data_IF_950337320904
#
_entry.id   IF_950337320904
#
_cell.length_a   1.000
_cell.length_b   1.000
_cell.length_c   1.000
_cell.angle_alpha   90.00
_cell.angle_beta   90.00
_cell.angle_gamma   90.00
#
_symmetry.space_group_name_H-M   'P 1'
#
loop_
_entity.id
_entity.type
_entity.pdbx_description
1 polymer ?
#
# COMPACT_ATOMS: atom_id res chain seq x y z
N UNK A 1 23.67 31.67 -8.62
CA UNK A 1 24.33 30.17 -9.66
C UNK A 1 25.99 29.79 -9.27
N UNK A 2 26.71 31.07 -9.45
CA UNK A 2 28.05 30.80 -9.18
C UNK A 2 28.92 30.21 -7.68
N UNK A 3 27.98 31.21 -6.60
CA UNK A 3 28.49 30.84 -5.14
C UNK A 3 27.92 29.37 -4.80
N UNK A 4 26.94 28.84 -5.49
CA UNK A 4 26.16 27.91 -4.89
C UNK A 4 27.04 26.63 -5.88
N UNK A 5 27.77 26.56 -6.85
CA UNK A 5 28.50 25.78 -7.29
C UNK A 5 29.47 25.33 -6.86
N UNK A 6 30.35 26.45 -6.57
CA UNK A 6 31.50 27.15 -5.64
C UNK A 6 31.87 26.30 -3.98
N UNK A 7 30.35 26.49 -3.79
CA UNK A 7 30.37 25.50 -2.34
C UNK A 7 30.20 24.20 -2.10
N UNK A 8 29.29 23.91 -3.23
CA UNK A 8 28.86 22.71 -3.33
C UNK A 8 30.22 21.71 -3.75
N UNK A 9 31.20 22.39 -4.80
CA UNK A 9 32.48 21.85 -4.87
C UNK A 9 33.71 21.80 -3.93
N UNK A 10 33.61 22.72 -3.17
CA UNK A 10 34.11 22.54 -2.03
C UNK A 10 33.89 21.28 -0.91
N UNK A 11 32.69 21.21 -0.56
CA UNK A 11 32.21 19.90 -0.04
C UNK A 11 32.35 18.79 -0.55
N UNK A 12 32.52 18.63 -1.80
CA UNK A 12 32.79 17.18 -2.46
C UNK A 12 34.28 17.12 -2.29
N UNK A 13 34.99 18.00 -2.78
CA UNK A 13 36.38 17.55 -2.30
C UNK A 13 37.08 17.67 -1.02
N UNK A 14 36.46 17.66 0.26
CA UNK A 14 36.39 17.74 1.82
C UNK A 14 35.78 16.65 2.08
N UNK A 15 34.96 16.07 1.54
CA UNK A 15 34.07 14.44 1.56
C UNK A 15 35.12 13.68 0.52
N UNK A 16 35.82 13.84 -0.42
CA UNK A 16 36.71 13.24 -1.24
C UNK A 16 38.09 12.83 -0.62
N UNK A 17 38.78 13.67 0.06
CA UNK A 17 39.76 14.04 0.96
C UNK A 17 39.47 13.05 2.53
N UNK A 18 38.34 12.69 2.71
CA UNK A 18 38.03 12.13 3.75
C UNK A 18 37.98 12.76 5.25
N UNK A 19 38.12 13.98 5.50
CA UNK A 19 38.62 15.05 6.19
C UNK A 19 37.31 14.92 7.02
N UNK A 20 36.21 14.92 6.54
CA UNK A 20 34.74 14.43 6.77
C UNK A 20 34.36 13.11 7.40
N UNK A 21 34.28 12.35 8.21
CA UNK A 21 34.02 10.60 8.03
C UNK A 21 32.47 11.26 8.20
N UNK A 22 32.33 10.67 6.93
CA UNK A 22 30.65 10.36 6.82
C UNK A 22 29.53 9.36 7.45
N UNK A 23 29.29 10.21 8.80
CA UNK A 23 28.95 9.32 9.70
C UNK A 23 26.85 8.70 9.15
N UNK A 24 27.16 8.34 8.17
CA UNK A 24 25.56 8.07 7.60
C UNK A 24 26.16 6.47 7.92
N UNK A 25 25.03 5.51 8.32
CA UNK A 25 25.29 4.51 8.55
C UNK A 25 24.55 3.65 7.29
N UNK A 26 25.17 3.04 6.83
CA UNK A 26 24.34 2.15 5.54
C UNK A 26 24.31 2.57 4.15
N UNK A 27 25.08 3.97 3.96
CA UNK A 27 25.60 3.99 2.74
C UNK A 27 27.43 4.05 2.43
N UNK A 28 27.38 3.44 1.39
CA UNK A 28 28.81 3.41 0.61
C UNK A 28 29.40 3.82 0.11
N UNK A 29 30.85 3.90 0.20
CA UNK A 29 31.43 5.25 -0.40
C UNK A 29 31.13 5.36 -1.67
N UNK A 30 31.01 4.58 -2.60
CA UNK A 30 31.12 4.55 -4.29
C UNK A 30 29.73 5.11 -4.31
N UNK A 31 28.70 5.25 -3.62
CA UNK A 31 27.40 6.10 -3.68
C UNK A 31 28.12 7.58 -4.30
N UNK A 32 28.86 8.20 -2.94
CA UNK A 32 29.08 9.63 -3.67
C UNK A 32 29.81 10.06 -4.48
N UNK A 33 30.88 8.83 -5.26
CA UNK A 33 31.56 8.97 -6.23
C UNK A 33 30.45 8.93 -7.60
N UNK A 34 29.25 8.27 -7.71
CA UNK A 34 28.43 8.19 -8.55
C UNK A 34 27.41 9.11 -8.87
N UNK A 35 27.54 10.09 -7.07
CA UNK A 35 26.46 11.16 -7.42
C UNK A 35 27.06 12.26 -8.10
N UNK A 36 28.69 12.48 -7.65
CA UNK A 36 29.39 13.45 -8.20
C UNK A 36 29.42 13.62 -9.74
N UNK A 37 29.71 12.32 -10.25
CA UNK A 37 29.68 12.09 -11.74
C UNK A 37 28.74 12.74 -12.48
N UNK A 38 27.25 11.76 -11.58
CA UNK A 38 26.17 12.39 -12.37
C UNK A 38 25.54 13.78 -12.36
N UNK A 39 26.25 14.60 -10.80
CA UNK A 39 25.92 16.21 -11.21
C UNK A 39 26.50 16.60 -12.22
N UNK A 40 27.62 16.04 -12.70
CA UNK A 40 28.55 16.95 -13.85
C UNK A 40 27.95 16.89 -15.23
N UNK A 41 27.35 14.97 -15.57
CA UNK A 41 26.67 14.86 -16.45
C UNK A 41 25.93 16.35 -16.74
N UNK A 42 24.73 16.16 -15.90
CA UNK A 42 23.39 16.64 -15.98
C UNK A 42 23.55 18.25 -15.84
N UNK A 43 25.17 18.93 -15.20
CA UNK A 43 25.00 19.98 -15.59
C UNK A 43 25.54 20.92 -16.71
N UNK A 44 26.41 19.79 -17.59
CA UNK A 44 27.09 19.46 -18.70
C UNK A 44 26.45 19.67 -19.75
N UNK A 45 24.91 19.11 -19.57
CA UNK A 45 23.86 18.43 -20.67
C UNK A 45 22.84 20.27 -20.47
N UNK A 46 23.06 20.91 -19.49
CA UNK A 46 22.14 22.18 -19.36
C UNK A 46 22.48 23.27 -19.95
N UNK A 47 24.30 23.30 -20.40
CA UNK A 47 24.56 24.02 -21.02
C UNK A 47 24.78 24.34 -22.59
N UNK A 48 23.76 23.21 -22.94
CA UNK A 48 23.80 22.66 -24.40
C UNK A 48 22.40 23.23 -25.57
N UNK A 49 21.77 23.93 -24.48
CA UNK A 49 19.85 23.53 -24.74
C UNK A 49 19.51 25.32 -24.47
N UNK A 50 20.07 26.23 -24.05
CA UNK A 50 19.35 27.44 -24.10
C UNK A 50 19.98 28.17 -25.21
N UNK A 51 19.27 28.00 -26.18
CA UNK A 51 18.98 28.65 -27.25
C UNK A 51 18.04 30.28 -26.67
N UNK A 52 18.17 31.41 -26.98
CA UNK A 52 17.08 32.54 -26.30
C UNK A 52 16.24 33.09 -27.43
N UNK A 53 15.00 32.88 -26.78
CA UNK A 53 13.94 32.97 -27.37
C UNK A 53 13.33 34.48 -27.64
N UNK A 54 13.02 34.47 -28.57
CA UNK A 54 12.62 36.18 -29.50
C UNK A 54 11.95 36.43 -29.24
N UNK A 55 11.63 37.81 -28.34
CA UNK A 55 10.40 37.92 -27.81
C UNK A 55 9.43 39.34 -29.31
N UNK A 56 8.88 38.98 -29.42
CA UNK A 56 7.89 39.23 -30.02
C UNK A 56 6.51 39.93 -30.05
N UNK A 57 6.49 41.18 -29.61
CA UNK A 57 5.22 41.98 -29.34
C UNK A 57 3.78 42.26 -30.43
N UNK A 58 2.65 41.85 -29.92
CA UNK A 58 1.31 42.78 -29.56
C UNK A 58 0.84 43.71 -31.28
N UNK A 59 -0.10 44.09 -31.47
CA UNK A 59 -2.07 43.86 -30.67
C UNK A 59 -2.60 43.83 -32.16
N UNK A 60 -3.76 43.84 -31.39
CA UNK A 60 -5.15 44.71 -32.14
C UNK A 60 -6.14 43.35 -32.42
N UNK A 61 -7.59 43.41 -32.33
CA UNK A 61 -8.42 44.32 -31.86
C UNK A 61 -9.98 44.03 -31.77
N UNK A 62 -10.80 44.33 -31.24
CA UNK A 62 -12.45 43.82 -30.87
C UNK A 62 -13.37 43.98 -32.09
N UNK A 63 -14.20 43.51 -32.47
CA UNK A 63 -15.15 43.35 -31.90
C UNK A 63 -16.58 42.27 -32.25
N UNK A 64 -18.11 42.70 -31.74
CA UNK A 64 -19.33 42.29 -31.80
C UNK A 64 -20.10 41.11 -31.99
N UNK A 65 -20.31 39.89 -31.32
CA UNK A 65 -22.16 40.09 -30.51
C UNK A 65 -23.31 39.76 -31.19
N UNK A 66 -23.76 39.02 -30.47
CA UNK A 66 -25.00 38.60 -30.97
C UNK A 66 -25.20 37.05 -30.00
N UNK A 67 -26.22 36.97 -29.19
CA UNK A 67 -27.44 37.29 -28.44
C UNK A 67 -28.53 36.16 -29.36
N UNK A 68 -29.26 35.43 -27.86
CA UNK A 68 -30.40 34.85 -27.85
C UNK A 68 -30.29 33.71 -27.16
N UNK A 69 -30.75 33.50 -26.05
CA UNK A 69 -32.01 33.64 -25.41
C UNK A 69 -32.59 32.06 -25.67
N UNK A 70 -32.55 31.09 -24.89
CA UNK A 70 -33.82 30.06 -24.64
C UNK A 70 -33.43 29.05 -23.17
N UNK A 71 -34.78 29.17 -22.71
CA UNK A 71 -35.43 29.05 -21.63
C UNK A 71 -35.28 26.98 -21.06
N UNK A 72 -35.03 27.35 -20.04
CA UNK A 72 -35.40 25.19 -19.56
C UNK A 72 -36.61 25.62 -19.04
N UNK A 73 -37.59 24.54 -19.59
CA UNK A 73 -38.85 23.95 -19.10
C UNK A 73 -38.39 22.92 -18.32
N UNK A 74 -39.05 22.75 -17.39
CA UNK A 74 -38.79 20.99 -16.08
C UNK A 74 -39.93 20.70 -16.80
N UNK A 75 -39.45 18.95 -16.86
CA UNK A 75 -40.73 18.54 -16.08
C UNK A 75 -39.85 17.28 -14.94
N UNK A 76 -40.66 16.89 -14.10
CA UNK A 76 -41.38 16.02 -13.21
C UNK A 76 -40.72 14.49 -12.62
N UNK A 77 -40.31 14.22 -11.67
CA UNK A 77 -40.42 13.14 -11.33
C UNK A 77 -41.38 11.71 -11.99
N UNK A 78 -41.03 10.69 -11.58
CA UNK A 78 -41.61 9.96 -11.87
C UNK A 78 -40.95 8.73 -10.67
N UNK A 79 -41.51 8.45 -9.80
CA UNK A 79 -41.67 7.12 -8.80
C UNK A 79 -41.95 5.63 -9.51
N UNK A 80 -41.48 4.96 -9.44
CA UNK A 80 -41.99 3.50 -9.58
C UNK A 80 -41.70 2.53 -8.51
N UNK A 81 -42.53 2.25 -7.67
CA UNK A 81 -42.41 1.54 -6.77
C UNK A 81 -42.88 0.02 -7.46
N UNK A 82 -42.47 -0.97 -7.08
CA UNK A 82 -42.67 -2.49 -7.32
C UNK A 82 -42.31 -3.16 -6.18
N UNK A 83 -43.51 -3.62 -5.53
CA UNK A 83 -43.29 -4.61 -3.92
C UNK A 83 -43.28 -6.13 -4.59
N UNK A 84 -42.63 -7.00 -4.15
CA UNK A 84 -43.38 -8.30 -3.45
C UNK A 84 -42.49 -8.70 -2.59
N UNK A 85 -43.31 -9.37 -1.51
CA UNK A 85 -43.26 -9.96 -0.14
C UNK A 85 -43.29 -11.57 -0.80
N UNK A 86 -42.18 -12.48 0.32
CA UNK A 86 -42.46 -13.49 0.87
C UNK A 86 -40.99 -14.08 1.59
N UNK A 87 -40.76 -14.36 2.74
CA UNK A 87 -41.25 -15.80 3.73
C UNK A 87 -40.35 -16.68 3.81
N UNK A 88 -40.09 -16.55 5.34
CA UNK A 88 -39.86 -18.44 5.71
C UNK A 88 -38.75 -18.84 5.95
N UNK A 89 -37.85 -18.51 7.00
CA UNK A 89 -37.59 -19.45 8.10
C UNK A 89 -37.03 -20.93 7.66
N UNK A 90 -35.94 -21.51 7.62
CA UNK A 90 -35.63 -23.02 8.38
C UNK A 90 -33.90 -23.03 8.30
N UNK A 91 -33.72 -23.66 9.55
CA UNK A 91 -32.90 -24.78 10.07
C UNK A 91 -31.66 -25.13 9.66
N UNK A 92 -30.71 -25.51 10.55
CA UNK A 92 -29.72 -26.55 10.30
C UNK A 92 -28.16 -26.11 10.32
N UNK A 93 -27.58 -25.48 10.84
CA UNK A 93 -26.27 -25.94 11.86
C UNK A 93 -25.81 -27.49 11.28
N UNK A 94 -24.59 -28.16 10.78
CA UNK A 94 -24.07 -28.80 11.61
C UNK A 94 -22.45 -28.71 11.30
N UNK A 95 -22.52 -28.80 12.70
CA UNK A 95 -20.81 -29.49 13.10
C UNK A 95 -20.93 -30.38 13.44
N UNK A 96 -19.98 -31.49 12.60
CA UNK A 96 -19.60 -32.18 13.30
C UNK A 96 -18.04 -31.96 13.05
N UNK A 97 -16.39 -32.94 13.67
CA UNK A 97 -16.18 -33.45 14.63
C UNK A 97 -14.96 -33.57 14.74
N UNK A 98 -14.45 -33.93 15.76
CA UNK A 98 -13.34 -33.75 16.44
C UNK A 98 -12.47 -35.26 15.72
N UNK A 99 -10.88 -34.93 15.70
CA UNK A 99 -9.57 -35.47 15.45
C UNK A 99 -9.75 -37.05 15.09
N UNK A 100 -8.59 -37.88 14.54
CA UNK A 100 -7.30 -37.78 15.35
C UNK A 100 -6.39 -37.87 14.44
N UNK A 101 -4.96 -37.87 15.94
CA UNK A 101 -3.68 -37.33 15.85
C UNK A 101 -2.81 -37.98 14.32
N UNK A 102 -2.45 -37.90 13.21
CA UNK A 102 -1.32 -38.30 12.93
C UNK A 102 0.16 -37.40 12.99
N UNK A 103 1.37 -37.88 13.51
CA UNK A 103 2.50 -37.69 13.27
C UNK A 103 3.48 -38.89 12.64
N UNK A 104 4.62 -39.09 12.07
CA UNK A 104 5.46 -37.71 11.23
C UNK A 104 6.35 -38.22 9.82
N UNK A 105 5.26 -37.55 8.32
CA UNK A 105 6.66 -37.64 7.53
C UNK A 105 7.04 -36.28 7.11
N UNK A 106 8.14 -35.81 7.41
CA UNK A 106 9.36 -35.05 6.74
C UNK A 106 9.08 -34.74 5.11
N UNK A 107 8.75 -33.97 4.16
CA UNK A 107 9.70 -33.26 3.13
C UNK A 107 10.20 -32.42 3.18
N UNK A 108 11.37 -32.49 2.97
CA UNK A 108 12.68 -31.60 1.74
C UNK A 108 12.90 -30.40 2.15
N UNK A 109 13.57 -30.14 3.12
CA UNK A 109 14.84 -29.06 2.53
C UNK A 109 14.78 -28.64 1.16
N UNK A 110 14.05 -27.14 0.88
CA UNK A 110 14.41 -26.57 -0.14
C UNK A 110 14.85 -25.09 0.44
N UNK A 111 15.73 -24.52 0.38
CA UNK A 111 16.34 -23.26 0.37
C UNK A 111 16.59 -22.58 1.51
N UNK A 112 18.05 -22.59 1.41
CA UNK A 112 18.72 -21.56 3.04
C UNK A 112 18.50 -20.35 2.48
N UNK A 113 17.61 -19.53 2.57
CA UNK A 113 17.68 -18.07 3.02
C UNK A 113 17.69 -18.14 4.68
N UNK A 114 18.68 -17.22 5.43
CA UNK A 114 18.43 -16.92 6.37
C UNK A 114 16.87 -16.29 6.51
N UNK A 115 16.17 -16.64 7.09
CA UNK A 115 14.54 -16.11 7.60
C UNK A 115 15.27 -14.96 8.66
N UNK A 116 15.18 -13.56 7.71
CA UNK A 116 15.07 -12.73 8.58
C UNK A 116 13.84 -12.70 9.74
N UNK A 117 13.07 -13.57 9.64
CA UNK A 117 11.83 -13.82 10.68
C UNK A 117 11.83 -15.01 11.74
N UNK A 118 13.02 -15.31 12.05
CA UNK A 118 13.34 -16.68 12.73
C UNK A 118 13.02 -16.61 14.11
N UNK A 119 12.59 -14.73 14.46
CA UNK A 119 12.02 -14.47 16.26
C UNK A 119 10.66 -14.35 15.81
N UNK A 120 9.84 -14.70 16.88
CA UNK A 120 8.45 -15.21 16.95
C UNK A 120 7.93 -13.58 17.43
N UNK A 121 8.79 -12.76 18.11
CA UNK A 121 8.55 -11.71 18.78
C UNK A 121 8.63 -10.58 17.64
N UNK A 122 9.30 -10.95 16.45
CA UNK A 122 9.62 -9.80 15.08
C UNK A 122 7.98 -9.91 14.35
N UNK A 123 7.34 -11.63 14.23
CA UNK A 123 6.78 -11.59 13.71
C UNK A 123 5.42 -10.90 14.11
N UNK A 124 5.48 -11.16 15.24
CA UNK A 124 4.01 -10.87 16.03
C UNK A 124 3.79 -9.15 16.20
N UNK A 125 5.13 -8.63 16.15
CA UNK A 125 5.15 -7.18 15.74
C UNK A 125 4.85 -6.89 14.50
N UNK A 126 5.08 -7.60 13.44
CA UNK A 126 4.44 -7.65 12.55
C UNK A 126 2.27 -7.50 12.08
N UNK A 127 2.24 -8.83 12.97
CA UNK A 127 0.57 -8.47 13.15
C UNK A 127 0.21 -6.87 13.73
N UNK A 128 0.92 -6.78 14.89
CA UNK A 128 0.49 -5.78 15.52
C UNK A 128 0.55 -4.52 14.29
N UNK A 129 1.58 -3.86 13.78
CA UNK A 129 1.88 -3.26 13.13
C UNK A 129 0.82 -3.45 11.77
N UNK A 130 0.64 -4.55 11.28
CA UNK A 130 -0.49 -4.83 10.14
C UNK A 130 -1.74 -4.37 10.28
N UNK A 131 -2.70 -4.86 11.74
CA UNK A 131 -3.61 -3.99 12.79
C UNK A 131 -3.92 -2.07 12.41
N UNK A 132 -2.59 -1.51 13.25
CA UNK A 132 -2.70 -0.82 13.01
C UNK A 132 -3.06 0.37 11.17
N UNK A 133 -2.06 -0.31 10.35
CA UNK A 133 -2.10 -0.26 8.89
C UNK A 133 -4.01 -0.78 8.51
N UNK A 134 -4.45 -1.23 9.06
CA UNK A 134 -5.88 -1.78 8.73
C UNK A 134 -6.78 -0.68 9.19
N UNK A 135 -6.79 -0.80 10.97
CA UNK A 135 -7.40 0.36 11.31
C UNK A 135 -7.43 1.48 10.65
N UNK A 136 -6.24 1.90 10.17
CA UNK A 136 -6.15 3.18 9.09
C UNK A 136 -7.42 3.37 8.00
N UNK A 137 -7.58 2.15 7.45
CA UNK A 137 -8.47 2.23 6.49
C UNK A 137 -9.81 2.09 6.74
N UNK A 138 -10.30 2.08 8.06
CA UNK A 138 -11.99 1.69 8.49
C UNK A 138 -12.24 2.70 8.70
N UNK A 139 -13.95 2.48 8.14
CA UNK A 139 -15.13 3.86 8.78
C UNK A 139 -14.72 4.15 10.04
N UNK A 140 -14.59 3.14 11.49
CA UNK A 140 -14.71 3.41 12.34
C UNK A 140 -13.52 2.87 13.20
N UNK A 141 -12.46 3.38 13.15
CA UNK A 141 -10.70 2.71 13.62
C UNK A 141 -10.84 2.19 15.22
N UNK A 142 -11.16 2.60 15.77
CA UNK A 142 -11.73 2.31 17.08
C UNK A 142 -12.47 1.19 17.37
N UNK A 143 -13.20 0.65 16.39
CA UNK A 143 -14.74 -0.60 16.77
C UNK A 143 -13.85 -1.67 16.27
N UNK A 144 -12.73 -1.28 15.21
CA UNK A 144 -11.98 -2.44 14.79
C UNK A 144 -11.72 -3.64 15.75
N UNK A 145 -12.29 -5.01 15.16
CA UNK A 145 -12.05 -5.94 15.76
C UNK A 145 -11.61 -7.21 14.65
N UNK A 146 -10.07 -7.75 15.50
CA UNK A 146 -9.41 -8.77 14.67
C UNK A 146 -9.42 -10.19 15.04
N UNK A 147 -9.17 -11.01 14.42
CA UNK A 147 -9.37 -12.62 14.44
C UNK A 147 -8.87 -12.93 13.29
N UNK A 148 -8.21 -14.60 13.75
CA UNK A 148 -7.55 -15.20 12.82
C UNK A 148 -6.27 -14.55 12.23
N UNK A 149 -5.81 -13.73 12.65
CA UNK A 149 -4.27 -12.90 11.91
C UNK A 149 -3.39 -13.66 12.06
N UNK A 150 -2.31 -13.74 11.06
CA UNK A 150 -1.39 -14.70 11.16
C UNK A 150 -0.30 -14.20 10.20
N UNK A 151 0.92 -14.37 10.93
CA UNK A 151 2.13 -14.04 10.04
C UNK A 151 2.62 -14.88 8.96
N UNK A 152 2.83 -14.16 7.42
CA UNK A 152 2.96 -15.05 6.48
C UNK A 152 4.62 -14.52 5.62
N UNK A 153 5.25 -14.97 5.57
CA UNK A 153 6.07 -14.85 4.38
C UNK A 153 6.52 -15.81 3.31
N UNK A 154 5.90 -16.88 2.73
CA UNK A 154 5.91 -18.26 1.91
C UNK A 154 5.71 -17.15 0.20
N UNK A 155 5.01 -16.17 0.64
CA UNK A 155 4.69 -15.45 -0.65
C UNK A 155 5.79 -14.62 -1.22
N UNK A 156 6.87 -14.22 -0.61
CA UNK A 156 7.85 -13.83 -1.11
C UNK A 156 8.06 -12.39 -0.30
N UNK A 157 6.84 -11.53 0.07
CA UNK A 157 6.74 -10.52 0.86
C UNK A 157 6.29 -11.22 2.31
N UNK A 158 6.69 -10.36 3.38
CA UNK A 158 5.97 -10.74 4.64
C UNK A 158 5.00 -9.82 4.96
N UNK A 159 3.72 -10.31 5.44
CA UNK A 159 2.10 -9.87 5.41
C UNK A 159 1.96 -10.91 6.75
N UNK A 160 0.70 -9.91 6.66
CA UNK A 160 -0.22 -10.39 7.91
C UNK A 160 -1.99 -10.77 7.02
N UNK A 161 -1.99 -12.15 7.12
CA UNK A 161 -3.63 -11.84 6.80
C UNK A 161 -3.97 -12.67 7.80
N UNK A 162 -5.69 -12.16 7.90
CA UNK A 162 -6.47 -12.16 8.96
C UNK A 162 -8.13 -11.93 8.95
N UNK A 163 -8.78 -11.34 9.66
CA UNK A 163 -9.80 -11.19 9.67
C UNK A 163 -10.43 -9.78 9.96
N UNK A 164 -11.03 -8.97 9.73
CA UNK A 164 -11.22 -7.79 10.45
C UNK A 164 -13.05 -7.22 10.63
N UNK A 165 -13.31 -6.96 11.67
CA UNK A 165 -14.85 -6.20 11.52
C UNK A 165 -14.80 -4.84 12.23
N UNK A 166 -15.53 -4.16 11.65
CA UNK A 166 -15.89 -2.70 11.96
C UNK A 166 -17.01 -2.08 12.27
N UNK A 167 -17.26 -1.10 12.70
CA UNK A 167 -18.83 -0.50 12.36
C UNK A 167 -18.23 0.30 11.22
N UNK A 168 -19.66 0.37 10.40
CA UNK A 168 -19.79 1.05 8.98
C UNK A 168 -20.59 2.45 9.27
N UNK A 169 -20.52 3.14 8.10
CA UNK A 169 -21.52 4.54 8.26
C UNK A 169 -22.72 4.88 9.40
N UNK A 170 -22.98 3.62 9.43
CA UNK A 170 -24.93 3.13 10.10
C UNK A 170 -24.05 2.99 11.41
N UNK A 171 -23.05 2.73 11.65
CA UNK A 171 -23.09 2.18 13.01
C UNK A 171 -23.27 0.78 13.56
N UNK A 172 -23.49 0.38 12.87
CA UNK A 172 -23.09 -1.04 12.67
C UNK A 172 -22.30 -2.07 12.44
N UNK A 173 -21.94 -3.32 12.81
CA UNK A 173 -21.30 -4.25 11.92
C UNK A 173 -21.64 -4.99 11.45
N UNK A 174 -21.06 -5.19 9.90
CA UNK A 174 -21.89 -5.73 8.75
C UNK A 174 -21.26 -7.35 8.37
N UNK A 175 -20.26 -7.89 9.49
CA UNK A 175 -19.55 -8.90 9.91
C UNK A 175 -17.44 -9.05 9.42
N UNK A 176 -17.58 -10.24 9.61
CA UNK A 176 -15.90 -10.08 9.51
C UNK A 176 -15.29 -10.02 8.21
N UNK A 177 -14.75 -9.55 7.28
CA UNK A 177 -14.44 -9.61 6.17
C UNK A 177 -12.70 -10.05 6.29
N UNK A 178 -12.02 -10.23 5.18
CA UNK A 178 -11.00 -10.39 5.02
C UNK A 178 -9.76 -9.19 4.56
N UNK A 179 -8.69 -9.31 5.57
CA UNK A 179 -7.72 -8.48 5.53
C UNK A 179 -6.13 -8.76 5.02
N UNK A 180 -5.28 -8.09 4.08
CA UNK A 180 -4.48 -8.20 4.18
C UNK A 180 -3.17 -6.82 4.15
N UNK A 181 -2.26 -7.25 4.97
CA UNK A 181 -1.23 -6.15 5.16
C UNK A 181 0.20 -6.46 5.20
N UNK A 182 0.32 -5.52 4.52
CA UNK A 182 2.72 -5.38 4.80
C UNK A 182 3.12 -5.34 5.72
N UNK A 183 2.10 -4.64 7.12
CA UNK A 183 3.35 -4.60 8.33
C UNK A 183 4.11 -2.89 8.06
N UNK A 184 5.42 -3.01 8.96
CA UNK A 184 6.07 -1.96 9.02
C UNK A 184 6.78 -1.88 7.87
N UNK A 185 6.90 -2.25 6.78
CA UNK A 185 7.41 -2.59 5.54
C UNK A 185 6.90 -1.35 4.26
N UNK A 186 5.40 -1.24 4.60
CA UNK A 186 4.96 -0.59 3.54
C UNK A 186 3.48 0.00 3.98
N UNK A 187 2.86 1.06 2.90
CA UNK A 187 1.40 0.83 3.56
C UNK A 187 0.06 0.10 2.58
N UNK A 188 0.63 -1.11 2.38
CA UNK A 188 0.08 -2.07 1.67
C UNK A 188 -0.95 -2.56 2.87
N UNK A 189 -1.90 -1.89 2.76
CA UNK A 189 -3.16 -2.61 3.63
C UNK A 189 -4.40 -2.10 2.61
N UNK A 190 -5.25 -3.97 2.82
CA UNK A 190 -6.47 -4.02 2.02
C UNK A 190 -7.44 -4.60 2.73
N UNK A 191 -8.91 -4.67 2.49
CA UNK A 191 -9.61 -5.51 3.03
C UNK A 191 -10.85 -5.88 1.96
N UNK A 192 -11.44 -6.71 2.03
CA UNK A 192 -12.43 -7.37 1.31
C UNK A 192 -13.00 -6.88 0.20
N UNK A 193 -13.84 -5.43 1.04
CA UNK A 193 -14.68 -4.59 0.47
C UNK A 193 -13.88 -3.36 -0.20
N UNK A 194 -12.74 -3.30 -0.06
CA UNK A 194 -11.56 -2.60 -1.29
C UNK A 194 -11.78 -3.56 -2.82
N UNK A 195 -12.52 -4.12 -2.80
CA UNK A 195 -12.44 -4.95 -4.71
C UNK A 195 -13.20 -4.45 -5.14
N UNK A 196 -13.23 -4.41 -6.20
CA UNK A 196 -14.83 -4.26 -7.07
C UNK A 196 -15.57 -5.29 -7.27
N UNK A 197 -16.81 -5.44 -7.46
CA UNK A 197 -17.97 -6.93 -8.06
C UNK A 197 -17.19 -7.38 -8.69
N UNK A 198 -16.31 -8.68 -9.03
CA UNK A 198 -15.63 -9.13 -9.96
C UNK A 198 -14.33 -9.50 -9.74
N UNK A 199 -13.47 -8.92 -9.40
CA UNK A 199 -12.47 -8.60 -8.82
C UNK A 199 -12.41 -9.73 -7.53
N UNK A 200 -11.45 -10.88 -7.49
CA UNK A 200 -11.63 -12.25 -6.61
C UNK A 200 -10.22 -11.87 -5.48
N UNK A 201 -10.66 -11.16 -4.13
CA UNK A 201 -9.52 -11.45 -2.96
C UNK A 201 -8.93 -12.64 -2.87
N UNK A 202 -9.66 -14.02 -3.36
CA UNK A 202 -9.22 -15.30 -3.15
C UNK A 202 -8.02 -15.05 -3.63
N UNK A 203 -7.81 -14.62 -4.88
CA UNK A 203 -6.74 -14.60 -6.09
C UNK A 203 -5.59 -14.02 -5.18
N UNK A 204 -5.75 -12.95 -4.84
CA UNK A 204 -4.44 -12.36 -3.80
C UNK A 204 -3.92 -13.48 -2.72
N UNK A 205 -5.04 -13.01 -1.78
CA UNK A 205 -4.85 -14.21 -0.51
C UNK A 205 -4.23 -15.89 -1.03
N UNK A 206 -5.13 -16.46 -1.93
CA UNK A 206 -4.08 -17.48 -2.16
C UNK A 206 -2.57 -17.47 -2.68
N UNK A 207 -2.25 -16.13 -2.99
CA UNK A 207 -0.91 -15.84 -3.61
C UNK A 207 0.29 -15.41 -2.73
N UNK A 208 -0.42 -14.49 -1.37
CA UNK A 208 0.30 -13.90 -0.75
C UNK A 208 0.04 -14.68 0.62
N UNK A 209 -0.87 -15.19 1.56
CA UNK A 209 -1.12 -15.63 2.36
C UNK A 209 -0.53 -17.05 2.81
N UNK A 210 0.49 -17.45 1.93
CA UNK A 210 1.54 -18.57 1.66
C UNK A 210 2.63 -18.82 3.17
N UNK A 211 2.17 -19.96 3.74
CA UNK A 211 3.45 -19.89 5.09
C UNK A 211 4.47 -20.66 4.40
N UNK A 212 5.47 -19.66 5.15
CA UNK A 212 6.95 -20.40 5.11
C UNK A 212 7.00 -21.66 6.16
N UNK A 213 7.95 -22.04 5.90
CA UNK A 213 9.01 -22.65 7.20
C UNK A 213 9.32 -21.73 8.19
N UNK A 214 8.88 -21.85 9.20
CA UNK A 214 9.52 -20.66 10.85
C UNK A 214 7.93 -19.43 11.10
N UNK A 215 7.41 -19.92 9.82
CA UNK A 215 6.04 -19.33 10.06
C UNK A 215 5.36 -19.22 11.42
N UNK A 216 5.30 -18.36 12.60
CA UNK A 216 4.68 -19.02 13.71
C UNK A 216 3.67 -18.43 14.59
N UNK A 217 4.06 -17.45 14.26
CA UNK A 217 2.85 -15.92 14.90
C UNK A 217 1.77 -15.93 14.44
N UNK A 218 0.54 -16.17 15.67
CA UNK A 218 -1.05 -16.38 15.39
C UNK A 218 -1.13 -15.54 16.49
N UNK A 219 -2.50 -14.96 15.88
CA UNK A 219 -3.46 -13.91 16.87
C UNK A 219 -5.05 -14.56 16.45
N UNK A 220 -5.85 -15.25 16.89
CA UNK A 220 -6.61 -15.67 17.19
C UNK A 220 -7.95 -15.22 16.97
#
# INVERSE_FOLDING_TARGET
>A
MLVLFSIFFLLSIVAALGIIKPYINGISRWQFAVGSIVSFFVSGIFAVLHDPVEEGDQPGRATEAEMATEKPDEPASQDVAATVASDAEKDANPKPKSSPAEKPQKPNKASGAKNNYADVSKQQYWIIQSHDAIKARLRDPSSAKFRNSRFYSGGGTPITCGEVNAKNAFGGFTGYERFIATGPVGDLAFIASDFAEGDNIDNVWNKLCVLAEGDEAYVP
#
